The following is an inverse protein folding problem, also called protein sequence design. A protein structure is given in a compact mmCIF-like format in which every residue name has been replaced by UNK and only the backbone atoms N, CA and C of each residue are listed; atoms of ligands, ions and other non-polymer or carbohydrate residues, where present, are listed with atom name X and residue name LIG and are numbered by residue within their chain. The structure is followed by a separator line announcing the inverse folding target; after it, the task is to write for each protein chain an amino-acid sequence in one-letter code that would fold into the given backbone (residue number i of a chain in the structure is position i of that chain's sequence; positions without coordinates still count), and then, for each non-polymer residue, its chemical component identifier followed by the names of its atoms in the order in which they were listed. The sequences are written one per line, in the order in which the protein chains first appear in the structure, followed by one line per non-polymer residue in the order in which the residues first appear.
data_IF_604459545918
#
_entry.id   IF_604459545918
#
_cell.length_a   1.000
_cell.length_b   1.000
_cell.length_c   1.000
_cell.angle_alpha   90.00
_cell.angle_beta   90.00
_cell.angle_gamma   90.00
#
_symmetry.space_group_name_H-M   'P 1'
#
loop_
_entity.id
_entity.type
_entity.pdbx_description
1 polymer ?
#
# COMPACT_ATOMS: atom_id res chain seq x y z
N UNK A 1 -11.85 -9.37 -2.91
CA UNK A 1 -10.94 -8.26 -4.16
C UNK A 1 -11.19 -9.47 -6.02
N UNK A 2 -10.45 -10.55 -5.96
CA UNK A 2 -10.16 -11.53 -7.19
C UNK A 2 -12.09 -11.73 -7.73
N UNK A 3 -12.87 -11.71 -6.82
CA UNK A 3 -14.18 -11.63 -7.24
C UNK A 3 -14.87 -10.16 -7.81
N UNK A 4 -14.54 -9.53 -7.17
CA UNK A 4 -14.99 -7.74 -7.94
C UNK A 4 -14.15 -7.79 -9.28
N UNK A 5 -13.31 -8.27 -9.67
CA UNK A 5 -12.02 -7.65 -10.73
C UNK A 5 -12.84 -8.78 -12.22
N UNK A 6 -13.87 -9.68 -11.74
CA UNK A 6 -14.52 -10.57 -12.93
C UNK A 6 -16.09 -9.69 -13.21
N UNK A 7 -16.02 -8.57 -12.81
CA UNK A 7 -17.36 -8.00 -12.95
C UNK A 7 -16.35 -6.68 -13.83
N UNK A 8 -15.71 -6.34 -14.15
CA UNK A 8 -14.52 -4.76 -14.87
C UNK A 8 -15.18 -5.11 -16.29
N UNK A 9 -15.75 -3.79 -16.65
CA UNK A 9 -15.87 -3.98 -18.30
C UNK A 9 -15.41 -3.06 -19.10
N UNK A 10 -15.17 -1.85 -17.82
CA UNK A 10 -14.95 -0.70 -18.22
C UNK A 10 -13.01 -0.17 -18.20
N UNK A 11 -12.39 1.04 -18.83
CA UNK A 11 -10.83 0.14 -19.19
C UNK A 11 -10.19 0.95 -17.94
N UNK A 12 -10.67 1.66 -16.53
CA UNK A 12 -10.27 2.17 -15.80
C UNK A 12 -11.47 1.37 -14.38
N UNK A 13 -11.02 1.12 -13.56
CA UNK A 13 -10.96 0.47 -12.06
C UNK A 13 -11.07 1.01 -11.20
N UNK A 14 -11.66 1.06 -9.91
CA UNK A 14 -11.01 1.52 -8.94
C UNK A 14 -12.01 0.24 -7.99
N UNK A 15 -11.33 -0.38 -6.75
CA UNK A 15 -11.94 -1.07 -5.57
C UNK A 15 -11.77 -0.03 -4.29
N UNK A 16 -12.84 0.24 -4.55
CA UNK A 16 -13.17 1.31 -2.85
C UNK A 16 -13.59 0.52 -1.90
N UNK A 17 -13.07 0.85 -0.64
CA UNK A 17 -13.47 0.53 0.74
C UNK A 17 -14.95 1.34 0.83
N UNK A 18 -15.85 0.57 1.44
CA UNK A 18 -17.30 0.33 1.64
C UNK A 18 -17.48 1.76 2.86
N UNK A 19 -16.84 2.40 3.63
CA UNK A 19 -16.61 3.25 4.39
C UNK A 19 -15.82 4.42 3.97
N UNK A 20 -15.26 4.38 2.93
CA UNK A 20 -14.55 5.82 2.18
C UNK A 20 -15.30 6.62 1.15
N UNK A 21 -14.55 8.08 1.13
CA UNK A 21 -15.45 8.63 0.45
C UNK A 21 -14.61 9.23 -0.90
N UNK A 22 -15.24 8.79 -1.98
CA UNK A 22 -14.83 9.64 -3.55
C UNK A 22 -14.94 11.03 -3.27
N UNK A 23 -14.64 11.90 -3.74
CA UNK A 23 -14.82 13.34 -3.76
C UNK A 23 -15.47 13.56 -5.18
N UNK A 24 -16.25 14.59 -5.04
CA UNK A 24 -17.00 15.08 -6.56
C UNK A 24 -16.12 15.25 -7.75
N UNK A 25 -14.59 15.01 -7.92
CA UNK A 25 -13.62 15.49 -8.85
C UNK A 25 -13.46 14.08 -9.24
N UNK A 26 -13.30 13.30 -8.71
CA UNK A 26 -12.25 12.19 -8.39
C UNK A 26 -12.62 11.53 -10.25
N UNK A 27 -13.57 11.48 -10.48
CA UNK A 27 -13.74 10.78 -12.17
C UNK A 27 -13.28 11.68 -13.00
N UNK A 28 -13.75 12.68 -12.95
CA UNK A 28 -13.35 14.02 -13.98
C UNK A 28 -11.13 13.83 -13.73
N UNK A 29 -10.91 13.69 -12.52
CA UNK A 29 -9.39 13.99 -12.01
C UNK A 29 -8.67 12.86 -12.37
N UNK A 30 -9.39 11.67 -12.33
CA UNK A 30 -8.93 9.98 -12.97
C UNK A 30 -9.09 10.02 -14.46
N UNK A 31 -10.15 10.48 -15.38
CA UNK A 31 -10.20 10.53 -16.28
C UNK A 31 -8.72 11.16 -17.39
N UNK A 32 -9.03 12.54 -16.99
CA UNK A 32 -7.85 13.29 -17.28
C UNK A 32 -6.27 13.13 -16.90
N UNK A 33 -5.76 12.71 -15.57
CA UNK A 33 -4.90 11.93 -15.41
C UNK A 33 -4.57 10.74 -16.32
N UNK A 34 -5.57 10.15 -16.64
CA UNK A 34 -5.46 8.33 -17.55
C UNK A 34 -4.95 8.86 -19.17
N UNK A 35 -5.58 10.05 -19.73
CA UNK A 35 -5.49 11.02 -20.93
C UNK A 35 -3.47 11.40 -20.50
N UNK A 36 -3.52 12.04 -19.90
CA UNK A 36 -2.45 12.50 -19.42
C UNK A 36 -0.68 12.05 -19.48
N UNK A 37 -1.32 10.74 -18.99
CA UNK A 37 -0.16 9.64 -18.53
C UNK A 37 -0.71 8.17 -18.92
N UNK A 38 -0.89 8.09 -20.11
CA UNK A 38 -1.16 7.07 -21.08
C UNK A 38 -0.14 5.61 -20.89
N UNK A 39 1.15 5.99 -20.15
CA UNK A 39 1.93 5.16 -19.69
C UNK A 39 1.80 5.15 -18.22
N UNK A 40 0.99 5.26 -17.25
CA UNK A 40 0.75 5.16 -15.84
C UNK A 40 -0.19 3.84 -15.88
N UNK A 41 0.05 2.58 -14.97
CA UNK A 41 -0.92 1.66 -15.21
C UNK A 41 -1.51 2.02 -13.68
N UNK A 42 -1.19 2.39 -12.85
CA UNK A 42 -2.08 2.53 -11.40
C UNK A 42 -2.11 4.57 -10.94
N UNK A 43 -2.86 4.78 -10.78
CA UNK A 43 -3.39 6.20 -10.38
C UNK A 43 -3.56 6.50 -8.86
N UNK A 44 -3.12 7.66 -8.70
CA UNK A 44 -3.25 6.92 -6.30
C UNK A 44 -3.31 9.17 -6.81
N UNK A 45 -4.55 9.28 -6.29
CA UNK A 45 -5.21 11.12 -6.00
C UNK A 45 -4.39 11.65 -4.48
N UNK A 46 -4.65 12.79 -4.25
CA UNK A 46 -4.62 13.30 -2.68
C UNK A 46 -5.18 12.60 -2.07
N UNK A 47 -5.33 12.36 -0.61
CA UNK A 47 -6.07 11.54 0.19
C UNK A 47 -6.22 12.47 1.32
N UNK A 48 -7.11 12.65 1.75
CA UNK A 48 -7.08 13.09 2.94
C UNK A 48 -7.94 11.60 4.08
N UNK A 49 -7.41 11.76 5.17
CA UNK A 49 -7.73 10.63 6.01
C UNK A 49 -8.51 11.13 7.32
N UNK A 50 -9.67 10.98 7.43
CA UNK A 50 -10.27 10.71 8.45
C UNK A 50 -11.15 9.88 9.30
N UNK A 51 -11.64 10.53 10.44
CA UNK A 51 -11.88 9.59 11.70
C UNK A 51 -13.15 8.82 11.44
N UNK A 52 -14.11 7.93 12.28
CA UNK A 52 -15.18 7.76 11.80
C UNK A 52 -16.18 8.35 11.94
N UNK A 53 -16.36 9.16 12.68
CA UNK A 53 -17.56 10.81 12.12
C UNK A 53 -16.88 11.77 11.39
N UNK A 54 -16.31 11.53 10.83
CA UNK A 54 -15.56 12.16 9.54
C UNK A 54 -15.33 13.56 9.63
N UNK A 55 -14.53 13.57 10.70
CA UNK A 55 -13.49 14.64 11.10
C UNK A 55 -11.94 14.71 10.86
N UNK A 56 -11.14 15.74 10.22
CA UNK A 56 -9.80 15.21 9.75
C UNK A 56 -8.84 14.35 11.16
N UNK A 57 -8.20 13.47 10.73
CA UNK A 57 -7.52 12.32 11.41
C UNK A 57 -5.84 12.76 10.82
N UNK A 58 -4.67 12.65 12.12
CA UNK A 58 -3.94 12.94 12.27
C UNK A 58 -2.94 12.15 13.12
N UNK A 59 -3.06 11.13 12.88
CA UNK A 59 -2.34 10.10 13.68
C UNK A 59 -0.60 9.89 13.80
N UNK A 60 -0.16 8.98 14.17
CA UNK A 60 1.32 8.98 13.88
C UNK A 60 1.49 8.29 12.58
N UNK A 61 0.88 7.28 12.78
CA UNK A 61 0.83 6.47 10.43
C UNK A 61 0.78 7.58 9.41
N UNK A 62 -0.39 8.22 9.59
CA UNK A 62 -0.13 9.43 8.87
C UNK A 62 0.98 9.94 8.25
N UNK A 63 1.81 10.55 9.32
CA UNK A 63 3.18 11.65 9.40
C UNK A 63 4.01 10.54 9.13
N UNK A 64 3.72 9.39 9.36
CA UNK A 64 4.80 8.09 8.46
C UNK A 64 4.71 7.74 7.41
N UNK A 65 3.58 7.96 6.75
CA UNK A 65 3.13 7.55 5.41
C UNK A 65 3.51 8.73 4.28
N UNK A 66 3.37 10.18 5.28
CA UNK A 66 3.83 11.12 4.41
C UNK A 66 4.99 11.69 4.24
N UNK A 67 5.46 11.10 5.29
CA UNK A 67 7.22 10.83 4.98
C UNK A 67 8.41 10.38 3.98
N UNK A 68 7.00 8.77 3.58
CA UNK A 68 7.21 8.13 2.11
C UNK A 68 7.27 8.65 0.92
N UNK A 69 5.92 9.63 1.37
CA UNK A 69 5.29 9.98 0.26
C UNK A 69 6.26 10.29 -1.03
N UNK A 70 5.77 10.55 -2.31
CA UNK A 70 6.49 11.50 -3.28
C UNK A 70 6.17 13.12 -2.91
N UNK A 71 6.78 14.03 -3.64
CA UNK A 71 6.33 15.50 -3.40
C UNK A 71 5.39 15.47 -3.50
N UNK A 72 4.47 16.55 -2.58
CA UNK A 72 3.46 16.54 -2.68
C UNK A 72 2.92 17.60 -3.27
N UNK A 73 3.92 18.50 -4.38
CA UNK A 73 3.62 19.99 -4.89
C UNK A 73 3.09 19.75 -6.38
N UNK A 74 3.57 18.45 -7.10
CA UNK A 74 3.53 18.33 -8.12
C UNK A 74 3.60 16.81 -8.82
N UNK A 75 2.63 16.52 -9.80
CA UNK A 75 2.17 15.25 -10.08
C UNK A 75 3.73 14.29 -10.51
N UNK A 76 3.68 13.39 -10.02
CA UNK A 76 4.83 12.13 -10.54
C UNK A 76 4.11 11.13 -11.07
N UNK A 77 5.57 10.32 -11.83
CA UNK A 77 4.81 8.82 -12.08
C UNK A 77 6.22 8.41 -11.65
N UNK A 78 5.82 7.26 -10.80
CA UNK A 78 7.53 6.26 -10.64
C UNK A 78 6.99 4.97 -11.52
N UNK A 79 8.09 4.47 -11.99
CA UNK A 79 8.47 3.09 -12.08
C UNK A 79 9.57 2.43 -12.04
N UNK A 80 9.00 0.47 -12.39
CA UNK A 80 10.28 -0.07 -12.32
C UNK A 80 10.82 -0.24 -10.83
N UNK A 81 12.49 -0.23 -10.65
CA UNK A 81 13.05 -0.12 -9.90
C UNK A 81 13.03 1.42 -8.45
N UNK A 82 12.65 2.30 -9.05
CA UNK A 82 11.93 3.52 -8.24
C UNK A 82 10.84 3.32 -7.22
N UNK A 83 10.07 2.86 -8.63
CA UNK A 83 8.62 2.59 -7.52
C UNK A 83 8.80 1.37 -6.71
N UNK A 84 9.44 0.15 -6.64
CA UNK A 84 9.50 -0.39 -5.93
C UNK A 84 10.01 0.00 -4.72
N UNK A 85 11.14 0.43 -4.90
CA UNK A 85 11.97 1.30 -3.73
C UNK A 85 10.99 1.94 -2.82
N UNK A 86 10.52 2.79 -3.88
CA UNK A 86 9.44 3.80 -2.84
C UNK A 86 8.63 3.01 -1.76
N UNK A 87 7.70 2.50 -2.39
CA UNK A 87 6.56 1.31 -1.77
C UNK A 87 7.58 0.03 -0.40
N UNK A 88 8.40 -0.47 -0.97
CA UNK A 88 9.52 -1.04 -0.31
C UNK A 88 9.58 -0.37 1.41
N UNK A 89 9.79 0.49 1.27
CA UNK A 89 10.69 1.84 2.35
C UNK A 89 9.82 1.87 2.94
N UNK A 90 8.67 2.00 2.49
CA UNK A 90 7.15 2.43 3.77
C UNK A 90 6.23 2.55 2.64
N UNK A 91 4.69 1.41 2.92
CA UNK A 91 3.63 1.24 2.17
C UNK A 91 2.95 3.16 2.39
N UNK A 92 3.18 3.55 1.81
CA UNK A 92 2.40 5.08 1.66
C UNK A 92 1.06 5.35 0.78
N UNK A 93 1.04 3.53 0.21
CA UNK A 93 -0.71 3.85 -0.29
C UNK A 93 -1.82 4.44 0.71
N UNK A 94 -2.90 4.55 -0.54
CA UNK A 94 -3.94 4.38 0.50
C UNK A 94 -4.85 3.75 -0.75
N UNK A 95 -5.24 2.32 -0.68
CA UNK A 95 -5.07 0.80 -1.59
C UNK A 95 -6.88 1.44 -2.09
N UNK A 96 -7.72 1.59 -0.97
CA UNK A 96 -8.98 2.44 -1.91
C UNK A 96 -9.88 3.62 -2.89
N UNK A 97 -8.01 4.33 -2.81
CA UNK A 97 -8.28 5.32 -3.34
C UNK A 97 -7.34 5.17 -4.85
N UNK A 98 -6.80 3.80 -5.18
CA UNK A 98 -6.37 3.66 -6.26
C UNK A 98 -7.07 3.16 -7.37
N UNK A 99 -6.63 3.93 -8.34
CA UNK A 99 -7.22 3.56 -9.66
C UNK A 99 -6.41 3.40 -10.71
N UNK A 100 -6.99 1.77 -11.49
CA UNK A 100 -6.06 0.98 -12.35
C UNK A 100 -6.51 1.09 -13.37
N UNK A 101 -5.38 0.87 -14.57
CA UNK A 101 -5.50 0.16 -15.83
C UNK A 101 -6.37 -0.91 -15.70
N UNK A 102 -7.68 -1.23 -16.19
CA UNK A 102 -8.36 -2.91 -16.18
C UNK A 102 -6.87 -3.82 -17.05
N UNK A 103 -7.14 -3.42 -18.09
CA UNK A 103 -5.76 -4.46 -18.87
C UNK A 103 -4.44 -4.94 -17.57
N UNK A 104 -4.16 -4.33 -16.95
CA UNK A 104 -3.04 -4.33 -15.95
C UNK A 104 -3.47 -4.64 -14.89
N UNK A 105 -4.52 -4.95 -13.91
CA UNK A 105 -4.96 -5.78 -13.13
C UNK A 105 -5.74 -6.80 -13.45
N UNK A 106 -6.15 -6.66 -14.47
CA UNK A 106 -6.88 -8.41 -15.00
C UNK A 106 -5.49 -9.29 -15.48
N UNK A 107 -4.41 -9.08 -15.73
CA UNK A 107 -3.69 -9.08 -16.25
C UNK A 107 -2.44 -9.67 -15.36
N UNK A 108 -2.28 -9.37 -14.27
CA UNK A 108 -1.74 -9.41 -13.21
C UNK A 108 -2.36 -10.56 -11.80
N UNK A 109 -3.42 -9.32 -11.87
CA UNK A 109 -4.22 -10.48 -10.73
C UNK A 109 -3.39 -10.22 -9.13
N UNK A 110 -4.59 -10.52 -8.27
CA UNK A 110 -3.84 -10.28 -6.52
C UNK A 110 -2.96 -11.65 -6.49
N UNK A 111 -1.70 -11.88 -5.94
CA UNK A 111 -0.99 -12.63 -5.50
C UNK A 111 -1.94 -13.96 -4.52
N UNK A 112 -2.01 -14.77 -4.81
CA UNK A 112 -2.30 -15.55 -3.51
C UNK A 112 -1.60 -16.05 -2.78
N UNK A 113 -2.19 -16.61 -1.55
CA UNK A 113 -1.06 -16.54 -0.10
C UNK A 113 -1.28 -15.52 0.46
N UNK A 114 -1.18 -14.14 0.31
CA UNK A 114 -1.22 -13.08 0.90
C UNK A 114 -2.74 -12.29 0.88
N UNK A 115 -3.04 -12.04 2.22
CA UNK A 115 -4.19 -11.21 2.66
C UNK A 115 -3.83 -9.91 3.58
N UNK A 116 -2.86 -9.29 3.70
CA UNK A 116 -2.25 -8.48 4.37
C UNK A 116 -1.75 -7.57 3.53
N UNK A 117 -0.99 -8.29 2.48
CA UNK A 117 0.72 -6.98 1.56
C UNK A 117 0.07 -7.60 0.06
N UNK A 118 -1.14 -7.66 -0.04
CA UNK A 118 -1.90 -7.92 -1.58
C UNK A 118 -1.59 -6.91 -2.03
N UNK A 119 -2.17 -5.57 -1.93
CA UNK A 119 -1.91 -4.77 -2.46
C UNK A 119 -0.68 -4.08 -2.89
N UNK A 120 0.11 -4.19 -1.99
CA UNK A 120 1.55 -3.76 -2.21
C UNK A 120 2.12 -4.84 -2.77
N UNK A 121 1.66 -5.90 -2.89
CA UNK A 121 1.90 -6.90 -3.57
C UNK A 121 1.49 -7.13 -5.41
N UNK A 122 0.69 -6.45 -5.59
CA UNK A 122 0.21 -6.10 -6.84
C UNK A 122 1.11 -5.09 -7.65
N UNK A 123 1.07 -3.86 -6.69
CA UNK A 123 1.97 -2.90 -6.68
C UNK A 123 3.64 -3.02 -7.38
N UNK A 124 3.73 -3.59 -6.63
CA UNK A 124 5.61 -4.51 -7.27
C UNK A 124 5.24 -5.66 -8.49
N UNK A 125 4.11 -6.22 -8.61
CA UNK A 125 4.19 -6.86 -9.71
C UNK A 125 4.02 -5.75 -11.14
N UNK A 126 3.09 -4.83 -11.21
CA UNK A 126 3.17 -3.37 -11.64
C UNK A 126 4.07 -3.27 -12.23
N UNK A 127 5.08 -3.02 -11.55
CA UNK A 127 6.59 -2.59 -11.26
C UNK A 127 7.21 -3.41 -12.29
N UNK A 128 7.16 -4.49 -11.61
CA UNK A 128 8.38 -5.76 -12.69
C UNK A 128 8.06 -5.82 -13.80
N UNK A 129 6.72 -5.76 -13.94
CA UNK A 129 6.16 -6.11 -15.35
C UNK A 129 6.58 -4.83 -16.40
N UNK A 130 7.04 -3.47 -15.91
CA UNK A 130 7.11 -1.76 -16.60
C UNK A 130 6.09 -1.32 -16.37
N UNK A 131 5.08 -1.48 -15.64
CA UNK A 131 4.02 -0.10 -15.43
C UNK A 131 4.67 0.79 -14.28
N UNK A 132 3.86 2.03 -14.30
CA UNK A 132 4.39 3.19 -13.55
C UNK A 132 3.18 3.46 -12.97
N UNK A 133 3.04 4.04 -11.86
CA UNK A 133 2.30 4.64 -10.69
C UNK A 133 2.39 6.09 -11.01
N UNK A 134 1.11 6.86 -11.15
CA UNK A 134 1.17 8.66 -11.11
C UNK A 134 1.09 8.24 -9.31
N UNK A 135 1.11 9.70 -8.70
CA UNK A 135 0.47 10.09 -7.30
C UNK A 135 0.42 11.73 -7.84
N UNK A 136 -0.57 11.85 -7.98
CA UNK A 136 -0.74 13.31 -8.53
C UNK A 136 -1.83 13.96 -6.65
N UNK A 137 -1.04 14.66 -5.93
CA UNK A 137 -1.49 15.47 -5.04
C UNK A 137 -2.75 15.99 -4.72
N UNK A 138 -3.56 16.03 -6.33
CA UNK A 138 -4.92 16.95 -6.10
C UNK A 138 -6.06 15.92 -5.42
N UNK A 139 -6.35 16.66 -4.45
CA UNK A 139 -7.32 15.74 -2.99
C UNK A 139 -8.34 15.69 -4.13
N UNK A 140 -8.87 14.27 -4.08
CA UNK A 140 -9.93 13.68 -4.71
C UNK A 140 -10.58 12.46 -3.72
N UNK A 141 -10.03 12.10 -2.48
CA UNK A 141 -10.85 10.92 -2.07
C UNK A 141 -10.05 11.06 -0.32
N UNK A 142 -11.63 11.11 0.89
CA UNK A 142 -11.18 10.75 1.54
C UNK A 142 -10.98 9.10 2.06
N UNK A 143 -9.67 8.84 2.59
CA UNK A 143 -9.95 7.55 3.78
C UNK A 143 -10.49 7.73 4.93
N UNK A 144 -11.29 6.82 5.44
CA UNK A 144 -11.85 6.63 6.67
C UNK A 144 -11.01 5.59 7.48
N UNK A 145 -10.46 5.97 8.63
CA UNK A 145 -9.70 5.03 9.44
C UNK A 145 -10.64 5.05 11.01
N UNK A 146 -10.90 4.11 11.24
CA UNK A 146 -11.20 3.55 12.24
C UNK A 146 -10.57 2.62 13.44
N UNK A 147 -11.15 2.53 14.97
CA UNK A 147 -10.35 1.81 15.45
C UNK A 147 -10.45 0.14 15.41
N UNK A 148 -12.14 0.01 14.44
CA UNK A 148 -12.11 -1.34 14.65
C UNK A 148 -11.57 -2.01 13.67
N UNK A 149 -10.74 -1.50 12.03
CA UNK A 149 -10.06 -1.81 10.94
C UNK A 149 -9.40 -3.34 10.95
N UNK A 150 -9.56 -4.24 10.61
CA UNK A 150 -9.06 -5.41 10.39
C UNK A 150 -7.80 -5.69 10.23
N UNK A 151 -7.03 -4.62 9.77
CA UNK A 151 -5.33 -3.86 9.99
C UNK A 151 -4.66 -4.03 11.63
N UNK A 152 -6.09 -3.23 12.01
CA UNK A 152 -5.41 -2.41 13.85
C UNK A 152 -5.27 -4.12 14.42
N UNK A 153 -5.90 -4.93 14.43
CA UNK A 153 -6.13 -5.96 15.53
C UNK A 153 -5.26 -7.26 15.34
N UNK A 154 -5.23 -7.51 14.03
CA UNK A 154 -4.40 -8.61 13.59
C UNK A 154 -2.60 -7.71 13.56
N UNK A 155 -2.10 -6.45 14.00
CA UNK A 155 -1.22 -6.33 14.19
C UNK A 155 -0.71 -6.64 15.42
N UNK A 156 -1.39 -6.45 16.23
CA UNK A 156 -1.28 -6.94 17.84
C UNK A 156 -0.97 -7.96 18.09
N UNK A 157 -1.51 -9.15 17.47
CA UNK A 157 -1.53 -10.89 17.20
C UNK A 157 0.10 -10.84 16.76
N UNK A 158 0.13 -10.08 16.40
CA UNK A 158 1.81 -10.52 15.38
C UNK A 158 1.26 -11.42 14.42
N UNK A 159 0.66 -11.80 13.75
CA UNK A 159 0.09 -12.82 12.74
C UNK A 159 0.80 -12.01 11.21
N UNK A 160 0.21 -10.76 11.15
CA UNK A 160 0.46 -9.92 10.22
C UNK A 160 2.21 -10.00 9.60
N UNK A 161 2.54 -9.48 10.69
CA UNK A 161 4.62 -9.73 10.39
C UNK A 161 4.77 -10.88 10.15
N UNK A 162 4.28 -12.16 10.43
CA UNK A 162 4.69 -13.36 9.08
C UNK A 162 4.12 -13.17 7.92
N UNK A 163 3.60 -12.87 7.88
CA UNK A 163 2.75 -12.21 6.17
C UNK A 163 3.68 -11.38 5.56
N UNK A 164 3.97 -10.02 6.14
CA UNK A 164 5.35 -8.96 5.26
C UNK A 164 6.56 -9.67 5.42
N UNK A 165 7.18 -10.33 6.60
CA UNK A 165 8.28 -11.08 6.84
C UNK A 165 8.72 -11.99 4.62
N UNK A 166 7.68 -12.88 4.69
CA UNK A 166 7.77 -13.70 3.75
C UNK A 166 7.51 -13.03 2.61
N UNK A 167 6.43 -12.05 2.43
CA UNK A 167 6.63 -11.48 1.21
C UNK A 167 7.91 -10.51 1.40
N UNK A 168 7.99 -9.47 1.86
CA UNK A 168 10.19 -9.13 1.74
C UNK A 168 10.49 -9.74 1.36
N UNK A 169 10.58 -10.69 1.91
CA UNK A 169 12.06 -11.71 1.39
C UNK A 169 11.76 -12.50 -0.30
N UNK A 170 10.64 -12.62 -0.11
CA UNK A 170 10.16 -13.00 -1.59
C UNK A 170 11.27 -11.82 -2.95
N UNK A 171 10.48 -10.63 -2.55
CA UNK A 171 10.53 -9.42 -3.28
C UNK A 171 11.95 -9.62 -3.05
N UNK A 172 12.71 -9.62 -2.21
CA UNK A 172 14.28 -9.25 -2.27
C UNK A 172 14.56 -10.36 -3.25
N UNK A 173 14.33 -11.20 -3.24
CA UNK A 173 14.65 -12.62 -4.32
C UNK A 173 14.39 -12.02 -5.84
N UNK A 174 13.22 -11.56 -5.92
CA UNK A 174 12.55 -11.45 -7.35
C UNK A 174 13.03 -9.95 -7.97
N UNK A 175 13.45 -9.17 -7.16
CA UNK A 175 14.09 -8.15 -7.86
C UNK A 175 15.34 -8.31 -8.16
N UNK A 176 16.15 -9.59 -6.83
CA UNK A 176 17.79 -9.60 -7.09
C UNK A 176 17.92 -10.02 -8.31
N UNK A 177 17.10 -11.07 -8.93
CA UNK A 177 16.94 -11.50 -10.33
C UNK A 177 16.79 -10.75 -11.63
N UNK A 178 15.81 -9.55 -11.17
CA UNK A 178 15.70 -8.58 -12.60
C UNK A 178 16.76 -7.32 -11.75
N UNK A 179 17.96 -8.01 -11.36
CA UNK A 179 18.69 -6.79 -11.47
C UNK A 179 18.50 -5.47 -10.54
N UNK A 180 18.01 -5.23 -9.75
CA UNK A 180 17.37 -4.38 -9.22
C UNK A 180 17.78 -4.41 -7.80
N UNK A 181 19.25 -4.00 -7.39
CA UNK A 181 19.88 -4.28 -5.87
C UNK A 181 19.39 -3.60 -4.98
N UNK A 182 18.88 -1.92 -5.30
CA UNK A 182 18.43 -0.95 -4.66
C UNK A 182 17.05 -1.28 -3.58
N UNK A 183 15.98 -2.01 -4.64
CA UNK A 183 14.81 -3.10 -4.70
C UNK A 183 14.96 -3.88 -3.39
N UNK A 184 15.92 -4.76 -3.86
CA UNK A 184 15.90 -6.03 -3.34
C UNK A 184 16.78 -5.81 -1.95
N UNK A 185 17.87 -4.42 -2.06
CA UNK A 185 18.47 -4.35 -0.31
C UNK A 185 17.32 -3.99 0.64
N UNK A 186 16.54 -2.76 -0.03
CA UNK A 186 15.03 -2.08 0.81
C UNK A 186 14.62 -3.32 1.43
N UNK A 187 13.90 -4.47 0.49
CA UNK A 187 13.36 -5.67 0.62
C UNK A 187 13.74 -7.09 1.71
N UNK A 188 14.66 -6.88 2.05
CA UNK A 188 15.49 -7.78 2.37
C UNK A 188 15.55 -7.14 3.78
N UNK A 189 15.99 -5.64 4.36
CA UNK A 189 15.72 -5.24 5.52
C UNK A 189 14.22 -4.74 6.21
N UNK A 190 13.65 -4.43 5.10
CA UNK A 190 12.13 -3.86 5.36
C UNK A 190 12.27 -3.74 6.68
N UNK A 191 13.26 -2.05 6.63
CA UNK A 191 13.11 -1.85 8.27
C UNK A 191 11.90 -1.08 8.56
N UNK A 192 10.79 -0.44 7.78
CA UNK A 192 9.41 0.16 8.48
C UNK A 192 8.71 -0.96 9.25
N UNK A 193 8.85 -1.70 8.50
CA UNK A 193 7.93 -3.69 8.93
C UNK A 193 8.26 -3.59 10.24
N UNK A 194 9.58 -3.63 10.49
CA UNK A 194 10.75 -4.12 11.83
C UNK A 194 10.20 -3.11 12.91
N UNK A 195 10.59 -1.78 12.66
CA UNK A 195 10.13 -0.17 13.06
C UNK A 195 8.50 -0.80 13.83
N UNK A 196 7.95 -0.62 12.95
CA UNK A 196 6.38 -0.78 13.02
C UNK A 196 5.95 -1.95 13.97
N UNK A 197 6.73 -2.91 13.94
CA UNK A 197 6.52 -4.48 15.16
C UNK A 197 7.03 -3.65 15.88
N UNK A 198 8.51 -3.35 16.21
CA UNK A 198 8.95 -2.65 17.59
C UNK A 198 7.93 -1.51 18.20
N UNK A 199 7.46 -0.60 17.86
CA UNK A 199 6.35 0.15 18.46
C UNK A 199 5.47 -0.58 19.11
N UNK A 200 5.24 -1.71 18.51
CA UNK A 200 3.86 -2.38 18.92
C UNK A 200 4.43 -3.37 20.49
N UNK A 201 5.59 -3.40 20.34
CA UNK A 201 5.99 -4.17 22.03
C UNK A 201 5.78 -4.11 22.94
N UNK A 202 5.54 -2.70 23.92
CA UNK A 202 5.38 -2.54 24.86
C UNK A 202 3.62 -2.56 25.08
N UNK A 203 3.07 -2.16 24.08
CA UNK A 203 1.49 -2.17 24.23
C UNK A 203 1.05 -4.09 24.62
N UNK A 204 2.01 -5.03 23.52
CA UNK A 204 1.50 -6.34 23.63
C UNK A 204 2.02 -6.51 24.73
N UNK A 205 3.07 -6.20 25.49
CA UNK A 205 3.57 -6.63 26.38
C UNK A 205 2.42 -6.27 27.93
N UNK A 206 1.69 -5.10 27.57
CA UNK A 206 0.91 -4.18 29.05
C UNK A 206 -0.58 -5.22 28.45
N UNK A 207 -0.74 -5.63 27.57
CA UNK A 207 -2.25 -6.64 26.99
C UNK A 207 -1.54 -7.96 27.68
N UNK A 208 -0.63 -8.06 27.99
CA UNK A 208 0.25 -9.70 28.60
C UNK A 208 -0.17 -10.81 27.25
N UNK A 209 0.23 -10.51 25.86
CA UNK A 209 -0.35 -10.90 24.92
C UNK A 209 1.35 -11.35 24.57
N UNK A 210 1.61 -12.60 25.54
CA UNK A 210 2.98 -13.28 25.45
C UNK A 210 3.17 -13.98 23.92
N UNK A 211 1.87 -14.00 23.24
CA UNK A 211 2.01 -14.59 21.87
C UNK A 211 2.73 -13.46 21.02
N UNK A 212 1.39 -12.36 20.89
CA UNK A 212 2.37 -11.38 20.06
C UNK A 212 3.40 -10.74 20.88
N UNK A 213 3.99 -10.82 21.46
CA UNK A 213 5.63 -10.33 22.30
C UNK A 213 6.46 -11.13 21.63
N UNK A 214 6.06 -13.01 21.35
CA UNK A 214 7.35 -13.45 20.88
C UNK A 214 7.44 -13.29 19.36
N UNK A 215 5.78 -13.11 18.54
CA UNK A 215 5.84 -12.71 16.92
C UNK A 215 6.50 -11.26 16.74
N UNK A 216 6.14 -10.16 17.37
CA UNK A 216 6.86 -9.40 17.02
C UNK A 216 8.29 -8.93 16.96
N UNK A 217 8.43 -9.63 18.11
CA UNK A 217 10.06 -9.85 18.61
C UNK A 217 11.01 -10.35 17.63
N UNK A 218 9.91 -11.43 17.45
CA UNK A 218 11.11 -12.35 15.88
C UNK A 218 11.00 -11.82 15.10
N UNK A 219 9.98 -10.87 14.05
CA UNK A 219 10.35 -9.96 13.48
C UNK A 219 11.08 -8.68 13.31
N UNK A 220 11.31 -8.11 14.45
CA UNK A 220 11.98 -7.19 14.87
C UNK A 220 13.54 -7.57 14.46
N UNK A 221 14.01 -8.47 14.96
CA UNK A 221 15.66 -9.25 14.70
C UNK A 221 15.75 -10.03 13.68
N UNK A 222 14.33 -10.38 12.88
CA UNK A 222 14.95 -11.49 11.67
C UNK A 222 15.14 -10.80 10.64
#
# INVERSE_FOLDING_TARGET
YRKCLTFVENPLVQVMGADDIMLPNYVDWLVRAAERHPDAAIFQPGVFVIDEHGAPSHTLVERVKSFYMPSRRVPQVLRGEALAVSILRGDWLYFPSLAWRAETILGIGFREGYDVVQDMALVCDVAMQGGGLLYDPTAAFLYRRHSGSDSSWRALEGTRFGEERRFFLQMATEMGRLGWKRAARVARLHISSRLHAGSLLPRAALARNMAGVKNLGRHVVA
#
